data_IF_887667138971
#
_entry.id   IF_887667138971
#
_cell.length_a   1.000
_cell.length_b   1.000
_cell.length_c   1.000
_cell.angle_alpha   90.00
_cell.angle_beta   90.00
_cell.angle_gamma   90.00
#
_symmetry.space_group_name_H-M   'P 1'
#
loop_
_entity.id
_entity.type
_entity.pdbx_description
1 polymer ?
#
# COMPACT_ATOMS: atom_id res chain seq x y z
N UNK A 1 43.86 68.24 10.48
CA UNK A 1 43.95 67.10 10.72
C UNK A 1 43.31 66.13 10.64
N UNK A 2 42.40 65.50 9.09
CA UNK A 2 43.30 64.58 8.57
C UNK A 2 43.31 63.43 9.62
N UNK A 3 42.90 62.19 8.39
CA UNK A 3 42.09 61.38 7.41
C UNK A 3 42.65 60.10 7.34
N UNK A 4 41.45 59.47 7.25
CA UNK A 4 41.12 57.98 6.73
C UNK A 4 42.53 56.70 7.29
N UNK A 5 41.99 55.54 7.02
CA UNK A 5 41.50 55.19 5.91
C UNK A 5 40.83 53.59 6.23
N UNK A 6 39.73 53.33 5.69
CA UNK A 6 38.84 52.19 5.23
C UNK A 6 39.59 50.73 5.47
N UNK A 7 38.75 49.65 5.80
CA UNK A 7 38.84 48.53 5.24
C UNK A 7 37.11 48.10 5.38
N UNK A 8 37.22 47.81 3.15
CA UNK A 8 35.47 47.08 2.79
C UNK A 8 35.50 46.25 3.59
N UNK A 9 34.25 45.56 3.43
CA UNK A 9 33.35 44.20 3.44
C UNK A 9 32.42 44.05 2.37
N UNK A 10 32.86 43.16 1.58
CA UNK A 10 32.66 43.16 0.45
C UNK A 10 30.96 42.69 0.22
N UNK A 11 30.55 42.72 -0.59
CA UNK A 11 29.42 42.66 -1.33
C UNK A 11 29.02 41.16 -1.88
N UNK A 12 28.75 40.42 -0.84
CA UNK A 12 28.32 38.74 -1.71
C UNK A 12 26.90 38.98 -2.72
N UNK A 13 27.15 39.16 -3.36
CA UNK A 13 25.83 38.71 -4.36
C UNK A 13 25.68 36.99 -4.75
N UNK A 14 24.80 36.89 -3.52
CA UNK A 14 24.33 35.64 -3.51
C UNK A 14 23.00 35.07 -4.25
N UNK A 15 22.58 34.19 -5.10
CA UNK A 15 21.84 34.19 -6.12
C UNK A 15 20.37 33.16 -5.66
N UNK A 16 19.68 33.89 -5.17
CA UNK A 16 18.06 32.77 -4.54
C UNK A 16 18.41 31.52 -4.82
N UNK A 17 19.32 30.75 -4.77
CA UNK A 17 18.48 29.06 -4.94
C UNK A 17 17.87 28.64 -3.91
N UNK A 18 16.83 28.82 -3.14
CA UNK A 18 16.27 28.14 -2.10
C UNK A 18 14.83 28.69 -2.16
N UNK A 19 14.07 27.48 -3.08
CA UNK A 19 12.04 27.69 -2.63
C UNK A 19 12.33 27.54 -1.36
N UNK A 20 11.73 28.19 -0.37
CA UNK A 20 11.56 28.33 1.05
C UNK A 20 10.56 27.15 1.20
N UNK A 21 10.25 26.20 1.89
CA UNK A 21 9.10 25.17 1.87
C UNK A 21 8.73 25.83 2.91
N UNK A 22 7.44 27.05 2.81
CA UNK A 22 6.95 27.50 3.64
C UNK A 22 6.10 27.08 4.47
N UNK A 23 6.13 27.06 5.78
CA UNK A 23 5.31 25.91 6.79
C UNK A 23 3.98 26.17 6.49
N UNK A 24 2.93 25.09 6.41
CA UNK A 24 1.40 25.88 5.96
C UNK A 24 0.82 25.95 7.42
N UNK A 25 0.52 27.29 7.73
CA UNK A 25 -0.23 27.90 8.82
C UNK A 25 -1.23 27.10 8.97
N UNK A 26 -1.98 26.62 9.25
CA UNK A 26 -3.19 25.42 9.27
C UNK A 26 -3.85 25.92 10.39
N UNK A 27 -5.42 25.87 10.04
CA UNK A 27 -6.48 26.89 10.80
C UNK A 27 -6.76 25.27 11.37
N UNK A 28 -7.07 25.63 12.77
CA UNK A 28 -7.38 24.65 13.56
C UNK A 28 -8.60 24.55 14.09
N UNK A 29 -9.30 22.62 14.93
CA UNK A 29 -9.98 23.07 15.70
C UNK A 29 -10.97 23.91 16.20
N UNK A 30 -10.07 24.60 17.46
CA UNK A 30 -10.19 25.93 17.75
C UNK A 30 -10.80 26.95 17.57
N UNK A 31 -9.88 27.45 16.30
CA UNK A 31 -10.67 28.47 15.37
C UNK A 31 -11.81 28.18 14.82
N UNK A 32 -12.21 26.97 14.32
CA UNK A 32 -13.73 26.05 13.85
C UNK A 32 -14.69 27.22 14.88
N UNK A 33 -14.51 26.43 16.14
CA UNK A 33 -15.31 26.37 17.52
C UNK A 33 -15.07 27.76 17.90
N UNK A 34 -14.15 28.63 17.92
CA UNK A 34 -14.75 30.23 17.62
C UNK A 34 -15.15 30.69 17.07
N UNK A 35 -15.28 30.85 15.56
CA UNK A 35 -16.26 30.90 14.59
C UNK A 35 -17.41 30.61 14.47
N UNK A 36 -17.98 29.62 15.31
CA UNK A 36 -18.67 28.60 15.03
C UNK A 36 -19.62 29.14 16.13
N UNK A 37 -19.12 30.29 17.28
CA UNK A 37 -19.36 30.45 18.51
C UNK A 37 -19.32 29.24 19.84
N UNK A 38 -19.33 27.76 19.22
CA UNK A 38 -19.18 26.77 20.20
C UNK A 38 -18.25 25.94 20.88
N UNK A 39 -18.08 24.98 21.90
CA UNK A 39 -17.32 24.67 22.40
C UNK A 39 -16.50 23.33 21.30
N UNK A 40 -15.24 23.06 21.29
CA UNK A 40 -14.34 22.28 20.05
C UNK A 40 -14.84 20.71 20.35
N UNK A 41 -15.60 20.47 21.43
CA UNK A 41 -16.19 19.22 21.70
C UNK A 41 -17.82 19.33 21.27
N UNK A 42 -18.38 20.44 20.68
CA UNK A 42 -19.48 20.45 20.13
C UNK A 42 -18.91 20.70 18.21
N UNK A 43 -18.20 20.94 18.01
CA UNK A 43 -17.52 20.87 16.56
C UNK A 43 -17.48 19.69 16.28
N UNK A 44 -16.53 18.42 17.15
CA UNK A 44 -16.28 17.28 17.34
C UNK A 44 -17.35 16.01 16.89
N UNK A 45 -18.23 16.18 17.94
CA UNK A 45 -19.67 16.25 17.94
C UNK A 45 -20.69 15.94 16.69
N UNK A 46 -20.36 17.26 15.72
CA UNK A 46 -21.24 17.77 15.11
C UNK A 46 -20.60 16.87 13.52
N UNK A 47 -19.08 16.49 13.29
CA UNK A 47 -18.29 15.80 12.66
C UNK A 47 -18.56 14.57 12.71
N UNK A 48 -18.48 14.01 13.92
CA UNK A 48 -18.05 12.38 14.15
C UNK A 48 -19.65 11.59 14.56
N UNK A 49 -20.40 12.68 14.99
CA UNK A 49 -22.34 12.02 15.28
C UNK A 49 -23.00 13.05 15.14
N UNK A 50 -23.20 13.17 13.61
CA UNK A 50 -24.06 14.40 13.34
C UNK A 50 -25.43 14.36 14.30
N UNK A 51 -26.16 12.97 14.50
CA UNK A 51 -27.08 13.11 14.43
C UNK A 51 -27.67 13.32 16.07
N UNK A 52 -26.57 13.93 16.45
CA UNK A 52 -26.84 14.20 18.68
C UNK A 52 -26.46 15.85 18.88
N UNK A 53 -26.54 16.35 17.05
CA UNK A 53 -26.55 18.08 17.07
C UNK A 53 -27.41 18.75 16.48
N UNK A 54 -28.22 19.24 16.65
CA UNK A 54 -29.71 19.98 15.83
C UNK A 54 -29.08 20.39 14.40
N UNK A 55 -29.79 20.57 13.98
CA UNK A 55 -29.49 20.25 11.93
C UNK A 55 -28.68 21.54 11.77
N UNK A 56 -29.60 22.97 12.83
CA UNK A 56 -29.41 24.18 12.56
C UNK A 56 -27.61 24.76 12.98
N UNK A 57 -27.60 23.93 13.91
CA UNK A 57 -25.80 24.29 14.34
C UNK A 57 -24.95 23.07 13.87
N UNK A 58 -25.29 22.43 12.85
CA UNK A 58 -24.89 21.14 12.47
C UNK A 58 -24.73 22.22 10.80
N UNK A 59 -25.37 22.59 10.36
CA UNK A 59 -25.17 23.80 9.04
C UNK A 59 -24.40 25.24 9.48
N UNK A 60 -24.26 25.52 10.91
CA UNK A 60 -23.44 26.17 10.80
C UNK A 60 -22.32 26.26 10.94
N UNK A 61 -22.10 25.33 11.71
CA UNK A 61 -20.51 24.29 12.07
C UNK A 61 -19.78 24.34 10.47
N UNK A 62 -20.68 23.47 9.13
CA UNK A 62 -20.30 23.37 8.00
C UNK A 62 -19.86 23.95 7.64
N UNK A 63 -20.76 24.99 7.21
CA UNK A 63 -20.68 26.46 7.17
C UNK A 63 -19.30 26.80 7.09
N UNK A 64 -18.67 27.07 8.75
CA UNK A 64 -17.34 27.73 9.07
C UNK A 64 -16.55 26.75 8.98
N UNK A 65 -16.73 25.26 8.40
CA UNK A 65 -15.76 24.55 7.94
C UNK A 65 -15.40 24.80 6.80
N UNK A 66 -16.29 25.30 5.86
CA UNK A 66 -16.02 25.24 4.64
C UNK A 66 -15.26 26.50 4.43
N UNK A 67 -15.82 27.59 4.88
CA UNK A 67 -15.20 29.30 5.02
C UNK A 67 -13.74 29.54 5.72
N UNK A 68 -13.59 28.78 6.32
CA UNK A 68 -12.34 28.74 7.02
C UNK A 68 -10.99 27.35 5.97
N UNK A 69 -11.99 26.58 5.30
CA UNK A 69 -11.03 25.16 4.78
C UNK A 69 -10.22 23.93 5.77
N UNK A 70 -11.10 24.02 6.77
CA UNK A 70 -10.52 23.24 7.73
C UNK A 70 -10.57 22.08 7.11
N UNK A 71 -10.11 21.16 7.52
CA UNK A 71 -9.76 19.86 7.42
C UNK A 71 -9.56 18.68 8.89
N UNK A 72 -10.07 18.12 9.19
CA UNK A 72 -9.49 17.23 10.31
C UNK A 72 -8.70 16.91 10.34
N UNK A 73 -7.86 16.95 11.49
CA UNK A 73 -6.47 15.98 11.85
C UNK A 73 -6.50 14.40 11.64
N UNK A 74 -6.07 13.75 10.70
CA UNK A 74 -6.36 12.41 10.89
C UNK A 74 -5.27 11.97 12.32
N UNK A 75 -3.96 12.43 12.51
CA UNK A 75 -2.87 12.14 13.26
C UNK A 75 -3.63 12.82 15.00
N UNK A 76 -4.24 13.79 14.88
CA UNK A 76 -4.92 14.05 15.87
C UNK A 76 -6.09 12.84 16.69
N UNK A 77 -6.95 12.73 15.42
CA UNK A 77 -8.06 11.80 15.46
C UNK A 77 -7.57 10.52 16.00
N UNK A 78 -6.45 10.16 15.17
CA UNK A 78 -5.93 8.44 15.51
C UNK A 78 -5.10 8.64 17.28
N UNK A 79 -4.77 9.62 17.86
CA UNK A 79 -4.27 9.36 18.70
C UNK A 79 -5.32 9.42 20.03
N UNK A 80 -6.40 10.01 19.46
CA UNK A 80 -8.03 10.12 20.24
C UNK A 80 -8.61 8.67 20.92
N UNK A 81 -8.52 7.47 18.92
CA UNK A 81 -9.02 6.76 18.55
C UNK A 81 -8.39 5.40 19.16
N UNK A 82 -6.89 5.23 18.69
CA UNK A 82 -6.19 4.38 18.78
C UNK A 82 -6.37 3.75 17.27
N UNK A 83 -6.98 4.16 16.43
CA UNK A 83 -6.82 4.29 14.86
C UNK A 83 -6.43 4.50 13.86
N UNK A 84 -5.69 4.40 12.86
CA UNK A 84 -5.87 5.76 11.78
C UNK A 84 -7.18 5.67 10.98
N UNK A 85 -7.45 4.16 10.95
CA UNK A 85 -8.38 4.11 9.88
C UNK A 85 -7.79 4.75 8.22
N UNK A 86 -6.67 3.64 8.31
CA UNK A 86 -6.16 3.33 7.21
C UNK A 86 -5.23 2.04 7.16
N UNK A 87 -5.30 1.52 5.76
CA UNK A 87 -4.95 0.14 5.66
C UNK A 87 -3.48 0.16 4.96
N UNK A 88 -2.05 -0.86 4.90
CA UNK A 88 -1.36 -0.94 4.20
C UNK A 88 -1.52 -1.97 3.12
N UNK A 89 -0.94 -1.76 1.94
CA UNK A 89 -1.06 -2.70 0.70
C UNK A 89 0.35 -2.49 0.19
N UNK A 90 1.45 -3.55 0.10
CA UNK A 90 2.13 -4.02 -0.48
C UNK A 90 2.15 -5.03 -1.65
N UNK A 91 2.53 -4.16 -2.67
CA UNK A 91 2.61 -5.30 -4.27
C UNK A 91 3.95 -5.26 -5.00
N UNK A 92 4.16 -6.20 -5.56
CA UNK A 92 5.32 -6.31 -6.06
C UNK A 92 5.42 -5.62 -6.87
N UNK A 93 4.43 -5.32 -8.08
CA UNK A 93 4.10 -4.45 -9.33
C UNK A 93 2.53 -3.64 -9.17
N UNK A 94 2.33 -2.54 -10.03
CA UNK A 94 1.17 -2.38 -10.15
C UNK A 94 1.07 -2.39 -12.10
N UNK A 95 2.24 -2.70 -12.53
CA UNK A 95 2.23 -2.65 -14.09
C UNK A 95 1.39 -4.20 -14.26
N UNK A 96 1.06 -5.30 -13.91
CA UNK A 96 0.41 -6.16 -13.58
C UNK A 96 -0.90 -6.18 -13.50
N UNK A 97 -2.06 -6.20 -14.90
CA UNK A 97 -3.42 -5.73 -14.79
C UNK A 97 -3.91 -6.45 -13.30
N UNK A 98 -3.56 -7.65 -13.01
CA UNK A 98 -4.42 -8.38 -12.01
C UNK A 98 -3.44 -7.70 -10.49
N UNK A 99 -2.52 -7.08 -10.29
CA UNK A 99 -2.58 -6.41 -9.04
C UNK A 99 -3.45 -4.75 -9.20
N UNK A 100 -3.36 -4.31 -10.43
CA UNK A 100 -3.40 -2.79 -10.43
C UNK A 100 -5.44 -3.46 -10.58
N UNK A 101 -6.06 -4.57 -11.02
CA UNK A 101 -7.40 -4.60 -10.64
C UNK A 101 -7.46 -5.25 -8.98
N UNK A 102 -6.69 -5.62 -8.54
CA UNK A 102 -6.69 -5.94 -6.78
C UNK A 102 -7.06 -4.70 -5.95
N UNK A 103 -6.04 -3.82 -6.65
CA UNK A 103 -5.82 -2.44 -6.03
C UNK A 103 -6.75 -1.47 -5.82
N UNK A 104 -7.43 -1.40 -7.27
CA UNK A 104 -8.81 -0.99 -7.11
C UNK A 104 -10.04 -1.59 -6.37
N UNK A 105 -10.41 -2.61 -6.34
CA UNK A 105 -11.19 -3.44 -5.60
C UNK A 105 -10.83 -3.38 -4.22
N UNK A 106 -9.84 -3.12 -3.99
CA UNK A 106 -9.37 -3.18 -1.92
C UNK A 106 -9.40 -1.59 -1.73
N UNK A 107 -9.03 -0.40 -2.64
CA UNK A 107 -9.78 0.42 -2.25
C UNK A 107 -10.90 0.88 -2.33
N UNK A 108 -12.05 0.24 -2.95
CA UNK A 108 -13.62 0.56 -3.17
C UNK A 108 -13.66 -0.07 -2.01
N UNK A 109 -13.42 -1.73 -1.65
CA UNK A 109 -14.34 -1.87 -0.57
C UNK A 109 -13.42 -1.31 1.00
N UNK A 110 -12.53 -0.85 1.14
CA UNK A 110 -11.91 -0.55 2.17
C UNK A 110 -12.61 1.44 2.63
N UNK A 111 -12.67 1.52 1.06
CA UNK A 111 -13.30 2.87 1.50
C UNK A 111 -14.84 2.86 1.61
N UNK A 112 -16.07 2.17 1.33
CA UNK A 112 -17.09 1.53 1.91
C UNK A 112 -17.22 1.49 3.03
N UNK A 113 -15.99 1.00 4.07
CA UNK A 113 -15.94 0.61 5.24
C UNK A 113 -15.31 1.85 6.29
N UNK A 114 -14.70 3.21 5.51
CA UNK A 114 -14.28 4.21 6.18
C UNK A 114 -12.81 4.17 6.36
N UNK A 115 -12.20 3.00 5.41
CA UNK A 115 -10.69 3.34 5.94
C UNK A 115 -9.83 3.64 4.54
N UNK A 116 -8.93 4.33 4.82
CA UNK A 116 -8.13 5.01 2.98
C UNK A 116 -7.05 3.69 2.80
N UNK A 117 -6.92 3.04 2.17
CA UNK A 117 -5.35 2.66 1.51
C UNK A 117 -4.16 3.26 1.41
N UNK A 118 -3.22 2.48 1.76
CA UNK A 118 -1.98 3.20 1.28
C UNK A 118 -0.88 2.17 0.53
N UNK A 119 -0.97 2.73 -0.49
CA UNK A 119 -0.12 1.28 -1.70
C UNK A 119 0.85 1.77 -1.47
N UNK A 120 2.27 0.51 -2.21
CA UNK A 120 3.51 0.91 -2.07
C UNK A 120 3.43 -0.33 -2.91
N UNK A 121 5.29 -0.07 -3.92
CA UNK A 121 5.47 -1.35 -4.75
C UNK A 121 6.65 -1.93 -4.04
N UNK A 122 7.14 -2.85 -4.38
CA UNK A 122 8.09 -3.90 -3.61
C UNK A 122 9.17 -4.26 -4.82
N UNK A 123 9.02 -4.11 -6.08
CA UNK A 123 9.36 -4.63 -7.36
C UNK A 123 9.56 -6.09 -7.00
N UNK A 124 9.58 -7.09 -6.52
CA UNK A 124 9.72 -8.47 -5.91
C UNK A 124 11.56 -8.22 -4.98
N UNK A 125 11.50 -7.02 -4.40
CA UNK A 125 12.73 -6.74 -3.47
C UNK A 125 12.14 -7.26 -2.27
N UNK A 126 12.49 -8.26 -1.73
CA UNK A 126 11.77 -8.22 0.08
C UNK A 126 12.48 -7.37 0.80
N UNK A 127 13.63 -6.84 0.44
CA UNK A 127 14.38 -5.93 1.37
C UNK A 127 13.53 -4.22 1.53
N UNK A 128 12.72 -4.51 0.07
CA UNK A 128 11.80 -2.95 -0.53
C UNK A 128 10.34 -3.52 0.53
N UNK A 129 9.80 -4.41 0.27
CA UNK A 129 8.77 -4.94 1.02
C UNK A 129 8.77 -4.66 2.46
N UNK A 130 9.93 -4.46 3.13
CA UNK A 130 10.32 -4.64 4.55
C UNK A 130 10.25 -3.19 4.82
N UNK A 131 10.86 -2.23 3.66
CA UNK A 131 11.09 -1.09 3.97
C UNK A 131 9.66 -0.38 3.99
N UNK A 132 9.14 -0.45 3.09
CA UNK A 132 7.47 -0.33 3.03
C UNK A 132 6.54 -0.36 3.76
N UNK A 133 6.74 -1.54 4.64
CA UNK A 133 5.43 -1.92 6.03
C UNK A 133 6.24 -1.04 6.95
N UNK A 134 7.52 -1.13 7.19
CA UNK A 134 8.38 -0.40 8.28
C UNK A 134 7.69 1.01 8.35
N UNK A 135 7.75 1.84 6.77
CA UNK A 135 7.08 3.27 6.70
C UNK A 135 5.24 3.24 7.13
N UNK A 136 4.58 2.29 6.80
CA UNK A 136 3.30 1.92 7.24
C UNK A 136 3.09 1.34 8.53
N UNK A 137 3.57 1.17 9.13
CA UNK A 137 3.92 0.82 10.86
C UNK A 137 3.95 2.00 11.59
N UNK A 138 5.49 3.20 10.83
CA UNK A 138 5.32 4.57 11.37
C UNK A 138 4.11 5.29 11.21
N UNK A 139 3.31 5.24 10.64
CA UNK A 139 2.26 5.84 10.07
C UNK A 139 0.79 5.06 10.88
N UNK A 140 1.18 4.16 11.34
CA UNK A 140 -0.11 3.78 12.60
C UNK A 140 -1.09 2.77 11.67
N UNK A 141 -0.71 2.05 10.57
CA UNK A 141 -1.68 1.28 9.94
C UNK A 141 -2.46 0.39 10.94
N UNK A 142 -4.08 0.29 10.67
CA UNK A 142 -4.74 -1.01 10.98
C UNK A 142 -4.86 -2.24 10.93
N UNK A 143 -3.91 -2.56 9.86
CA UNK A 143 -3.79 -3.74 9.19
C UNK A 143 -2.59 -3.62 7.70
N UNK A 144 -2.61 -4.68 7.28
CA UNK A 144 -1.49 -5.07 6.10
C UNK A 144 -2.00 -6.14 4.77
N UNK A 145 -1.68 -5.64 3.64
CA UNK A 145 -2.22 -6.67 2.84
C UNK A 145 -0.71 -6.95 2.18
N UNK A 146 -0.34 -7.92 2.03
CA UNK A 146 0.86 -8.31 1.45
C UNK A 146 0.77 -9.29 0.17
N UNK A 147 1.39 -9.78 -0.44
CA UNK A 147 1.15 -10.47 -1.94
C UNK A 147 2.38 -11.46 -1.94
N UNK A 148 1.88 -13.16 -2.04
CA UNK A 148 2.56 -14.27 -1.82
C UNK A 148 2.97 -14.49 -0.01
N UNK A 149 3.77 -15.32 -0.01
CA UNK A 149 4.49 -15.91 1.26
C UNK A 149 6.11 -15.82 1.06
N UNK A 150 6.66 -14.97 0.20
CA UNK A 150 8.02 -15.06 0.00
C UNK A 150 8.73 -13.47 0.67
N UNK A 151 8.55 -13.75 1.89
CA UNK A 151 8.56 -12.68 2.92
C UNK A 151 10.28 -12.78 3.51
N UNK A 152 10.56 -11.53 3.97
CA UNK A 152 11.70 -11.76 5.34
C UNK A 152 11.30 -11.97 6.33
N UNK A 153 11.35 -12.90 7.35
CA UNK A 153 11.50 -12.99 8.53
C UNK A 153 11.38 -11.70 9.51
N UNK A 154 12.32 -10.81 9.15
CA UNK A 154 12.55 -9.81 9.75
C UNK A 154 10.70 -8.87 9.90
N UNK A 155 10.03 -9.59 8.51
CA UNK A 155 8.30 -8.53 8.03
C UNK A 155 7.82 -9.29 9.31
N UNK A 156 7.63 -10.50 9.70
CA UNK A 156 6.97 -11.09 9.61
C UNK A 156 6.90 -10.75 11.39
N UNK A 157 8.14 -11.10 12.27
CA UNK A 157 8.57 -10.13 13.08
C UNK A 157 8.33 -8.71 13.96
N UNK A 158 8.43 -7.95 13.04
CA UNK A 158 7.88 -6.45 12.65
C UNK A 158 6.24 -6.93 13.04
N UNK A 159 5.28 -7.28 12.29
CA UNK A 159 3.99 -7.63 12.54
C UNK A 159 3.62 -8.19 13.82
N UNK A 160 4.21 -9.01 14.54
CA UNK A 160 4.03 -9.75 15.15
C UNK A 160 4.27 -8.80 16.66
N UNK A 161 5.50 -7.87 16.60
CA UNK A 161 5.52 -7.53 17.44
C UNK A 161 4.65 -6.00 17.93
N UNK A 162 4.65 -5.43 16.51
CA UNK A 162 3.70 -4.26 16.39
C UNK A 162 2.09 -4.56 16.98
N UNK A 163 1.90 -5.91 16.38
CA UNK A 163 0.29 -5.99 16.90
C UNK A 163 -0.35 -5.89 16.03
N UNK A 164 0.19 -6.06 14.45
CA UNK A 164 -0.34 -5.43 13.28
C UNK A 164 -0.72 -6.54 12.26
N UNK A 165 -2.16 -6.71 12.33
CA UNK A 165 -2.66 -7.89 11.13
C UNK A 165 -2.30 -7.86 9.80
N UNK A 166 -2.01 -9.00 9.72
CA UNK A 166 -1.68 -8.88 7.78
C UNK A 166 -2.64 -10.29 7.42
N UNK A 167 -2.55 -10.38 5.79
CA UNK A 167 -3.75 -10.89 5.43
C UNK A 167 -2.57 -10.91 3.78
N UNK A 168 -1.69 -12.22 3.36
CA UNK A 168 -1.22 -12.41 2.10
C UNK A 168 -2.22 -12.64 1.16
N UNK A 169 -1.91 -12.11 -0.16
CA UNK A 169 -3.02 -12.33 -1.40
C UNK A 169 -2.36 -13.21 -2.17
N UNK A 170 -3.30 -13.82 -3.27
CA UNK A 170 -2.88 -14.61 -4.24
C UNK A 170 -2.17 -15.85 -4.11
N UNK A 171 -2.00 -16.33 -2.74
CA UNK A 171 -1.56 -17.50 -2.13
C UNK A 171 -2.44 -18.38 -1.38
N UNK A 172 -2.80 -19.63 -1.01
CA UNK A 172 -3.40 -20.11 -0.50
C UNK A 172 -2.50 -20.97 0.45
N UNK A 173 -2.78 -20.73 1.74
CA UNK A 173 -1.61 -21.60 2.88
C UNK A 173 -2.37 -21.83 3.75
N UNK A 174 -3.04 -22.96 3.97
CA UNK A 174 -3.60 -23.87 5.15
C UNK A 174 -3.01 -23.40 6.46
N UNK A 175 -1.58 -23.26 6.53
CA UNK A 175 -1.09 -23.26 7.60
C UNK A 175 -1.38 -21.93 8.49
N UNK A 176 -1.64 -21.07 7.64
CA UNK A 176 -1.79 -19.49 7.98
C UNK A 176 -3.01 -19.21 8.84
N UNK A 177 -3.82 -20.48 9.04
CA UNK A 177 -4.95 -20.10 9.61
C UNK A 177 -5.84 -19.07 9.28
N UNK A 178 -6.48 -18.69 7.90
CA UNK A 178 -7.08 -18.24 7.31
C UNK A 178 -5.92 -16.42 7.04
N UNK A 179 -4.95 -16.13 7.37
CA UNK A 179 -4.43 -15.13 7.08
C UNK A 179 -3.53 -15.06 5.31
N UNK A 180 -4.52 -16.29 4.89
CA UNK A 180 -4.06 -16.16 3.46
C UNK A 180 -5.26 -16.26 2.29
N UNK A 181 -5.43 -15.50 1.27
CA UNK A 181 -6.42 -15.54 0.23
C UNK A 181 -6.26 -15.77 -0.96
N UNK A 182 -5.94 -17.06 -1.73
CA UNK A 182 -5.99 -16.80 -3.19
C UNK A 182 -6.61 -18.15 -4.16
N UNK A 183 -5.44 -18.55 -5.05
CA UNK A 183 -5.68 -19.94 -5.76
C UNK A 183 -4.41 -21.15 -4.79
N UNK A 184 -4.71 -22.06 -4.64
CA UNK A 184 -3.06 -23.26 -4.87
C UNK A 184 -2.63 -22.67 -6.23
N UNK A 185 -1.32 -22.27 -6.15
CA UNK A 185 -1.08 -21.79 -7.73
C UNK A 185 -0.24 -23.56 -7.99
N UNK A 186 0.45 -24.23 -6.95
CA UNK A 186 0.55 -25.45 -7.73
C UNK A 186 -0.21 -26.77 -8.31
N UNK A 187 -0.77 -27.10 -7.41
CA UNK A 187 -2.43 -27.53 -8.28
C UNK A 187 -3.12 -26.52 -9.53
N UNK A 188 -3.31 -25.55 -9.40
CA UNK A 188 -4.01 -24.66 -10.62
C UNK A 188 -3.28 -25.10 -11.91
N UNK A 189 -1.87 -25.52 -11.85
CA UNK A 189 -0.81 -24.93 -13.00
C UNK A 189 -1.14 -26.79 -13.30
N UNK A 190 -0.79 -27.65 -12.30
CA UNK A 190 -0.72 -29.28 -12.00
C UNK A 190 -2.12 -30.06 -12.81
N UNK A 191 -3.08 -29.43 -12.08
CA UNK A 191 -4.85 -29.66 -12.84
C UNK A 191 -4.72 -29.10 -14.31
N UNK A 192 -3.90 -27.96 -15.07
CA UNK A 192 -3.89 -27.33 -16.46
C UNK A 192 -3.07 -28.29 -16.95
N UNK A 193 -2.29 -28.78 -16.71
CA UNK A 193 -0.99 -29.32 -17.46
C UNK A 193 -1.41 -30.68 -17.18
N UNK A 194 -2.50 -31.29 -16.27
CA UNK A 194 -3.01 -32.54 -16.72
C UNK A 194 -3.82 -32.87 -17.84
N UNK A 195 -4.55 -31.94 -17.60
CA UNK A 195 -5.91 -31.46 -18.91
C UNK A 195 -5.11 -31.46 -20.43
N UNK A 196 -4.08 -30.60 -20.79
CA UNK A 196 -3.45 -30.81 -21.94
C UNK A 196 -3.02 -31.76 -22.09
N UNK A 197 -2.32 -32.90 -21.15
CA UNK A 197 -1.75 -34.29 -21.78
C UNK A 197 -2.98 -35.55 -22.02
N UNK A 198 -4.37 -35.01 -20.93
CA UNK A 198 -5.35 -35.84 -21.42
C UNK A 198 -5.64 -35.40 -23.66
N UNK A 199 -5.50 -34.35 -23.31
CA UNK A 199 -6.31 -33.98 -24.83
C UNK A 199 -4.81 -34.46 -25.93
N UNK A 200 -4.17 -35.30 -25.31
CA UNK A 200 -2.99 -35.80 -26.20
C UNK A 200 -1.62 -35.31 -26.62
N UNK A 201 -1.47 -34.16 -25.77
CA UNK A 201 -0.25 -33.30 -25.85
C UNK A 201 0.67 -33.64 -25.22
N UNK A 202 1.73 -33.98 -25.62
CA UNK A 202 3.52 -35.20 -25.30
C UNK A 202 4.65 -33.85 -25.05
N UNK A 203 4.20 -32.52 -26.00
CA UNK A 203 5.70 -31.83 -25.88
C UNK A 203 5.07 -30.56 -25.25
N UNK A 204 5.25 -29.84 -23.98
CA UNK A 204 4.94 -28.83 -23.84
C UNK A 204 5.55 -28.13 -22.99
N UNK A 205 5.91 -26.48 -23.41
CA UNK A 205 6.38 -25.60 -23.74
C UNK A 205 5.77 -25.09 -22.49
N UNK A 206 6.97 -23.72 -21.53
CA UNK A 206 6.24 -23.28 -20.64
C UNK A 206 7.08 -21.95 -20.71
N UNK A 207 6.34 -20.65 -20.60
CA UNK A 207 6.54 -19.52 -20.70
C UNK A 207 6.17 -18.93 -18.93
N UNK A 208 7.19 -18.56 -18.62
CA UNK A 208 6.93 -17.74 -16.95
C UNK A 208 7.68 -16.63 -16.81
N UNK A 209 7.36 -15.58 -15.33
CA UNK A 209 8.33 -14.88 -15.27
C UNK A 209 9.32 -15.38 -14.10
N UNK A 210 10.45 -14.43 -14.02
CA UNK A 210 11.08 -15.39 -12.68
C UNK A 210 10.37 -15.93 -11.31
N UNK A 211 11.28 -16.16 -10.91
CA UNK A 211 10.49 -16.95 -9.78
C UNK A 211 11.61 -16.78 -8.61
N UNK A 212 12.62 -15.93 -8.89
CA UNK A 212 13.53 -15.10 -7.66
C UNK A 212 12.62 -13.89 -6.59
N UNK A 213 12.22 -14.60 -5.59
CA UNK A 213 11.36 -13.86 -4.79
C UNK A 213 9.84 -13.89 -5.12
N UNK A 214 9.02 -14.87 -5.54
CA UNK A 214 7.93 -14.82 -6.35
C UNK A 214 7.68 -16.66 -6.22
N UNK A 215 7.31 -17.11 -4.91
CA UNK A 215 6.62 -17.73 -4.78
C UNK A 215 5.35 -18.72 -5.39
N UNK A 216 4.59 -17.39 -6.19
CA UNK A 216 3.97 -18.21 -7.06
C UNK A 216 4.04 -18.67 -8.03
N UNK A 217 5.07 -18.02 -9.29
CA UNK A 217 5.95 -17.87 -9.94
C UNK A 217 6.39 -19.81 -9.90
N UNK A 218 7.19 -19.79 -8.74
CA UNK A 218 7.84 -21.01 -8.21
C UNK A 218 6.53 -22.20 -7.99
N UNK A 219 5.89 -22.36 -7.50
CA UNK A 219 4.56 -23.09 -7.40
C UNK A 219 3.97 -23.43 -8.83
N UNK A 220 3.59 -22.71 -9.15
CA UNK A 220 3.27 -22.62 -10.75
C UNK A 220 3.90 -23.79 -11.31
N UNK A 221 5.29 -23.07 -11.63
CA UNK A 221 6.63 -23.99 -12.21
C UNK A 221 6.42 -25.46 -11.63
N UNK A 222 6.63 -25.64 -10.73
CA UNK A 222 6.28 -26.99 -9.63
C UNK A 222 5.66 -27.96 -10.41
N UNK A 223 4.31 -27.33 -10.16
CA UNK A 223 3.10 -27.78 -10.56
C UNK A 223 2.71 -28.17 -11.85
N UNK A 224 3.58 -27.56 -12.84
CA UNK A 224 3.72 -27.86 -13.86
C UNK A 224 4.50 -29.48 -14.32
N UNK A 225 5.87 -29.14 -13.77
CA UNK A 225 6.63 -29.91 -13.36
C UNK A 225 6.26 -31.59 -13.02
N UNK A 226 5.60 -31.42 -12.17
CA UNK A 226 4.93 -32.81 -11.12
C UNK A 226 3.85 -33.29 -12.33
N UNK A 227 3.31 -32.55 -12.71
CA UNK A 227 2.27 -33.16 -13.89
C UNK A 227 3.00 -33.65 -14.98
N UNK A 228 3.77 -33.38 -15.65
CA UNK A 228 4.55 -33.99 -16.57
C UNK A 228 5.25 -34.93 -16.18
N UNK A 229 5.97 -35.21 -14.99
CA UNK A 229 6.76 -35.91 -14.12
C UNK A 229 6.07 -37.49 -13.57
N UNK A 230 4.70 -37.36 -13.33
CA UNK A 230 3.30 -38.10 -13.50
C UNK A 230 3.25 -38.93 -14.72
N UNK A 231 3.04 -38.38 -15.67
CA UNK A 231 2.97 -39.17 -16.85
C UNK A 231 4.23 -39.54 -17.95
N UNK A 232 5.67 -39.31 -17.18
CA UNK A 232 6.81 -39.91 -17.34
C UNK A 232 7.24 -38.49 -18.75
N UNK A 233 6.98 -37.49 -18.27
CA UNK A 233 7.26 -36.29 -19.25
C UNK A 233 7.91 -35.48 -19.06
N UNK A 234 9.10 -34.99 -19.62
CA UNK A 234 9.69 -33.45 -19.00
C UNK A 234 9.31 -32.46 -19.96
N UNK A 235 9.61 -31.13 -19.66
CA UNK A 235 9.40 -29.95 -20.01
C UNK A 235 10.12 -29.69 -21.29
N UNK A 236 9.50 -29.85 -22.41
CA UNK A 236 10.42 -29.23 -23.51
C UNK A 236 11.17 -27.84 -22.97
N UNK A 237 12.52 -28.01 -23.68
CA UNK A 237 13.01 -26.79 -23.36
C UNK A 237 12.53 -25.53 -23.62
N UNK A 238 12.45 -24.74 -22.19
CA UNK A 238 12.16 -24.24 -22.25
C UNK A 238 12.60 -21.96 -21.97
N UNK A 239 12.07 -21.14 -22.43
CA UNK A 239 13.07 -19.68 -22.07
C UNK A 239 12.15 -19.33 -21.45
N UNK A 240 13.28 -18.43 -20.47
CA UNK A 240 12.33 -17.56 -19.38
C UNK A 240 11.90 -16.10 -20.62
N UNK A 241 10.31 -15.77 -20.46
CA UNK A 241 10.76 -14.31 -20.82
C UNK A 241 10.73 -13.84 -19.78
N UNK A 242 12.43 -13.08 -20.31
CA UNK A 242 12.53 -11.67 -19.73
C UNK A 242 11.35 -10.70 -20.33
N UNK A 243 11.07 -9.90 -19.13
CA UNK A 243 9.76 -8.76 -19.18
C UNK A 243 9.67 -8.84 -21.23
N UNK A 244 8.46 -8.47 -21.29
CA UNK A 244 8.28 -8.27 -22.36
C UNK A 244 8.08 -7.02 -22.31
N UNK A 245 9.19 -5.99 -22.18
CA UNK A 245 9.49 -4.56 -22.58
C UNK A 245 8.66 -4.90 -23.94
N UNK A 246 7.58 -4.02 -24.15
CA UNK A 246 7.30 -4.12 -25.60
C UNK A 246 7.34 -4.81 -26.47
N UNK A 247 6.12 -5.62 -26.53
CA UNK A 247 5.03 -6.19 -27.90
C UNK A 247 4.05 -4.61 -27.93
N UNK A 248 4.97 -3.85 -28.90
CA UNK A 248 4.33 -2.61 -29.25
C UNK A 248 5.34 -1.76 -29.91
N UNK A 249 6.14 -2.36 -31.10
CA UNK A 249 6.23 -1.15 -32.47
C UNK A 249 5.98 -2.18 -33.41
#
# INVERSE_FOLDING_TARGET
>A
MTSAPKRTRTSKTGTPTGTEIVARTSVGLRDVAKAAGVSTATVSRAINKPDIVSEELRLRIEAVIEHLGWVPDAAARALSTRRSGAVGAVFPTLTHGDFARTATILQHELLAEGFTLLLACSEYDPEQELRQVRKFVERGVDGIVLVGNAHLPELERLLSRQKVPSINTFVYNQATHGRSIGPDNRKALFDVTNYLISLGHRRIGVIWQSVANNDRAAERLAGVSDALSAHGLSAWPYQIAKELSSIGE
#
